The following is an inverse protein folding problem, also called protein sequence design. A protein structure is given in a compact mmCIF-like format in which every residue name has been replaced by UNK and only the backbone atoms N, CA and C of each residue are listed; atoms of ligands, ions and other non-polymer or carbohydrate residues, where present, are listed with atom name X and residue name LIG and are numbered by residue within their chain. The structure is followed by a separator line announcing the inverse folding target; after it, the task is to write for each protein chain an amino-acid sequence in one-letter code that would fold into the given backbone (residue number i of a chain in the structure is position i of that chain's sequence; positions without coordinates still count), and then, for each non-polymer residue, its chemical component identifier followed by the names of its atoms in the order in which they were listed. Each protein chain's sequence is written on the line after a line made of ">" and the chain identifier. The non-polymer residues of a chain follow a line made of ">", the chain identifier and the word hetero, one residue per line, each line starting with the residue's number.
data_IF_412705666198
#
_entry.id   IF_412705666198
#
_cell.length_a   1.000
_cell.length_b   1.000
_cell.length_c   1.000
_cell.angle_alpha   90.00
_cell.angle_beta   90.00
_cell.angle_gamma   90.00
#
_symmetry.space_group_name_H-M   'P 1'
#
loop_
_entity.id
_entity.type
_entity.pdbx_description
1 polymer ?
#
# COMPACT_ATOMS: atom_id res chain seq x y z
N UNK A 1 26.62 -25.62 24.53
CA UNK A 1 25.61 -24.53 25.24
C UNK A 1 25.79 -23.81 24.09
N UNK A 2 25.14 -23.85 23.38
CA UNK A 2 24.91 -22.18 22.41
C UNK A 2 23.95 -21.59 21.91
N UNK A 3 24.36 -20.53 22.63
CA UNK A 3 23.32 -18.93 22.68
C UNK A 3 22.63 -18.99 21.21
N UNK A 4 21.64 -18.81 20.88
CA UNK A 4 20.81 -18.08 20.23
C UNK A 4 20.78 -16.36 20.31
N UNK A 5 21.50 -15.86 19.69
CA UNK A 5 21.77 -13.97 19.57
C UNK A 5 20.59 -13.86 18.55
N UNK A 6 19.05 -13.70 19.18
CA UNK A 6 17.95 -12.99 18.54
C UNK A 6 18.69 -11.50 17.77
N UNK A 7 19.10 -10.98 17.12
CA UNK A 7 18.78 -9.61 17.02
C UNK A 7 17.79 -9.15 16.60
N UNK A 8 17.53 -8.14 17.80
CA UNK A 8 16.67 -7.51 18.19
C UNK A 8 16.58 -6.22 16.26
N UNK A 9 15.09 -6.21 15.58
CA UNK A 9 15.42 -4.86 14.90
C UNK A 9 15.17 -3.83 15.64
N UNK A 10 16.12 -2.97 15.32
CA UNK A 10 15.73 -1.51 16.15
C UNK A 10 15.35 -0.54 14.80
N UNK A 11 14.08 -0.13 15.20
CA UNK A 11 13.50 0.90 14.24
C UNK A 11 14.50 2.33 14.13
N UNK A 12 15.33 2.27 13.63
CA UNK A 12 16.20 3.32 13.60
C UNK A 12 15.45 4.61 13.12
N UNK A 13 15.13 6.07 13.51
CA UNK A 13 14.53 6.89 12.35
C UNK A 13 15.45 7.70 11.79
N UNK A 14 15.16 7.60 10.16
CA UNK A 14 16.15 7.61 9.19
C UNK A 14 16.97 9.44 9.35
N UNK A 15 18.30 9.48 9.08
CA UNK A 15 18.26 10.94 9.12
C UNK A 15 18.57 11.29 8.15
N UNK A 16 18.93 12.24 7.49
CA UNK A 16 18.72 13.41 6.47
C UNK A 16 19.48 13.22 5.37
N UNK A 17 19.69 12.07 5.32
CA UNK A 17 20.39 11.30 3.90
C UNK A 17 20.66 10.03 3.45
N UNK A 18 19.52 9.37 4.47
CA UNK A 18 19.11 7.67 4.28
C UNK A 18 18.25 7.46 2.77
N UNK A 19 17.41 8.58 2.79
CA UNK A 19 16.16 8.56 1.50
C UNK A 19 16.09 8.90 0.40
N UNK A 20 15.94 8.49 -0.23
CA UNK A 20 15.84 8.64 -2.18
C UNK A 20 14.41 8.82 -2.41
N UNK A 21 13.97 9.54 -3.51
CA UNK A 21 12.61 9.88 -4.43
C UNK A 21 13.14 9.13 -5.80
N UNK A 22 12.16 8.52 -6.01
CA UNK A 22 12.01 8.04 -7.19
C UNK A 22 11.01 8.89 -7.86
N UNK A 23 11.52 9.47 -9.09
CA UNK A 23 11.04 10.41 -9.93
C UNK A 23 10.31 9.47 -11.38
N UNK A 24 8.82 9.80 -11.38
CA UNK A 24 8.30 8.77 -12.56
C UNK A 24 7.83 10.01 -13.78
N UNK A 25 7.54 9.27 -15.11
CA UNK A 25 7.09 10.15 -16.17
C UNK A 25 5.42 10.56 -15.50
N UNK A 26 4.84 9.92 -14.99
CA UNK A 26 3.16 9.41 -15.19
C UNK A 26 2.83 9.22 -13.80
N UNK A 27 1.72 9.79 -12.83
CA UNK A 27 1.15 8.84 -11.71
C UNK A 27 0.67 7.75 -11.53
N UNK A 28 0.74 7.29 -13.38
CA UNK A 28 0.32 5.48 -13.13
C UNK A 28 1.76 4.89 -12.85
N UNK A 29 2.78 5.04 -13.70
CA UNK A 29 3.76 4.48 -13.26
C UNK A 29 4.34 4.43 -11.43
N UNK A 30 4.12 5.74 -11.05
CA UNK A 30 4.00 5.73 -9.29
C UNK A 30 3.31 4.59 -8.43
N UNK A 31 1.73 4.01 -8.98
CA UNK A 31 0.96 3.14 -8.65
C UNK A 31 1.59 2.40 -8.77
N UNK A 32 1.80 1.70 -9.98
CA UNK A 32 2.63 0.69 -10.02
C UNK A 32 3.59 0.25 -9.71
N UNK A 33 5.00 0.82 -9.48
CA UNK A 33 6.14 1.11 -8.77
C UNK A 33 6.32 0.50 -7.27
N UNK A 34 4.67 1.45 -6.82
CA UNK A 34 4.59 0.96 -5.31
C UNK A 34 4.01 -0.12 -5.20
N UNK A 35 2.98 -0.19 -6.06
CA UNK A 35 2.24 -1.89 -5.30
C UNK A 35 3.36 -2.80 -5.86
N UNK A 36 4.30 -2.98 -6.74
CA UNK A 36 5.59 -3.83 -6.98
C UNK A 36 6.34 -4.01 -5.51
N UNK A 37 6.47 -2.68 -5.31
CA UNK A 37 7.51 -2.68 -3.85
C UNK A 37 7.26 -2.96 -2.57
N UNK A 38 5.76 -2.87 -2.44
CA UNK A 38 5.01 -2.85 -1.09
C UNK A 38 5.05 -4.49 -1.31
N UNK A 39 4.38 -5.15 -2.37
CA UNK A 39 4.48 -6.90 -2.65
C UNK A 39 5.71 -7.22 -2.99
N UNK A 40 6.95 -7.06 -2.89
CA UNK A 40 8.14 -7.20 -2.42
C UNK A 40 8.81 -7.26 -1.16
N UNK A 41 7.84 -6.29 -0.46
CA UNK A 41 7.89 -6.22 1.04
C UNK A 41 9.07 -5.04 1.20
N UNK A 42 9.19 -3.99 0.58
CA UNK A 42 9.98 -2.73 0.34
C UNK A 42 9.17 -1.94 1.23
N UNK A 43 9.67 -1.12 2.28
CA UNK A 43 9.55 0.03 3.21
C UNK A 43 9.17 1.32 2.61
N UNK A 44 8.13 1.19 1.58
CA UNK A 44 8.15 3.02 0.86
C UNK A 44 6.92 3.46 1.06
N UNK A 45 7.24 5.28 0.64
CA UNK A 45 5.70 5.66 0.94
C UNK A 45 5.85 6.39 -0.56
N UNK A 46 4.33 6.78 -0.64
CA UNK A 46 4.00 7.76 -1.72
C UNK A 46 4.41 9.37 -0.97
N UNK A 47 4.78 10.07 -2.14
CA UNK A 47 4.80 11.65 -1.36
C UNK A 47 4.45 12.79 -2.69
N UNK A 48 4.23 13.60 -2.43
CA UNK A 48 4.07 14.82 -3.31
C UNK A 48 5.71 15.01 -4.00
N UNK A 49 5.74 15.54 -4.50
CA UNK A 49 7.29 15.68 -5.06
C UNK A 49 7.57 17.23 -4.75
N UNK A 50 9.03 17.66 -4.26
CA UNK A 50 9.47 18.86 -3.80
C UNK A 50 9.35 20.09 -5.30
N UNK A 51 8.77 21.13 -4.87
CA UNK A 51 8.77 22.04 -5.90
C UNK A 51 9.96 22.04 -7.02
N UNK A 52 10.95 21.45 -6.79
CA UNK A 52 12.27 21.82 -7.82
C UNK A 52 11.59 20.33 -8.73
N UNK A 53 11.41 19.31 -8.61
CA UNK A 53 11.14 17.90 -8.80
C UNK A 53 9.79 18.18 -9.52
N UNK A 54 8.62 19.37 -9.72
CA UNK A 54 7.52 18.94 -10.11
C UNK A 54 7.37 19.57 -12.40
N UNK A 55 7.32 17.86 -12.80
CA UNK A 55 7.53 17.59 -13.67
C UNK A 55 6.38 17.71 -14.72
N UNK A 56 4.63 17.43 -13.72
CA UNK A 56 3.58 17.39 -14.22
C UNK A 56 3.44 15.96 -13.84
N UNK A 57 3.77 15.20 -12.76
CA UNK A 57 3.15 14.28 -12.09
C UNK A 57 3.31 15.32 -10.27
N UNK A 58 1.61 14.81 -9.78
CA UNK A 58 1.41 15.03 -8.77
C UNK A 58 2.43 13.80 -7.30
N UNK A 59 3.09 13.08 -7.78
CA UNK A 59 3.66 12.09 -7.13
C UNK A 59 4.91 11.55 -7.11
N UNK A 60 5.60 11.48 -6.03
CA UNK A 60 7.09 9.99 -6.12
C UNK A 60 7.09 9.18 -5.02
N UNK A 61 7.86 8.47 -5.31
CA UNK A 61 8.30 7.17 -4.14
C UNK A 61 9.39 7.85 -3.24
N UNK A 62 9.31 7.99 -1.91
CA UNK A 62 10.15 8.00 -0.88
C UNK A 62 10.70 6.44 -0.77
N UNK A 63 12.27 6.47 -0.76
CA UNK A 63 12.32 4.64 -0.43
C UNK A 63 13.84 5.08 0.48
N UNK A 64 14.67 4.09 1.12
CA UNK A 64 15.70 4.16 1.45
C UNK A 64 17.07 3.74 0.71
N UNK A 65 17.77 5.02 0.44
CA UNK A 65 18.34 4.95 -0.64
C UNK A 65 19.91 3.80 -0.16
N UNK A 66 20.20 2.96 0.64
CA UNK A 66 20.83 1.97 0.64
C UNK A 66 20.25 1.14 -0.34
N UNK A 67 18.90 0.82 -0.78
CA UNK A 67 18.49 -0.16 -1.38
C UNK A 67 18.10 0.21 -2.83
N UNK A 68 19.28 1.38 -3.31
CA UNK A 68 18.71 1.56 -4.43
C UNK A 68 18.72 1.07 -5.81
N UNK A 69 19.91 0.23 -5.88
CA UNK A 69 20.22 -0.68 -6.86
C UNK A 69 19.67 -1.98 -6.94
N UNK A 70 18.98 -2.23 -5.74
CA UNK A 70 17.79 -3.41 -5.76
C UNK A 70 16.64 -3.17 -6.18
N UNK A 71 16.13 -1.85 -5.66
CA UNK A 71 14.55 -1.06 -6.20
C UNK A 71 14.93 -0.79 -7.67
N UNK A 72 15.69 -0.23 -8.26
CA UNK A 72 16.03 -0.02 -9.47
C UNK A 72 15.87 -1.36 -10.53
N UNK A 73 16.55 -1.89 -10.31
CA UNK A 73 16.82 -3.41 -11.04
C UNK A 73 15.41 -3.82 -10.84
N UNK A 74 14.93 -3.97 -9.73
CA UNK A 74 13.29 -4.53 -9.58
C UNK A 74 12.34 -3.65 -10.79
N UNK A 75 12.69 -2.57 -10.91
CA UNK A 75 11.55 -1.51 -11.15
C UNK A 75 11.99 -1.41 -12.84
N UNK A 76 12.90 -1.69 -13.18
CA UNK A 76 13.65 -1.56 -14.47
C UNK A 76 13.30 -3.04 -15.12
N UNK A 77 13.32 -4.26 -14.43
CA UNK A 77 12.86 -5.16 -14.67
C UNK A 77 11.29 -5.65 -15.06
N UNK A 78 10.93 -4.57 -14.42
CA UNK A 78 9.23 -4.93 -14.49
C UNK A 78 8.94 -3.70 -15.68
N UNK A 79 9.45 -3.32 -16.09
CA UNK A 79 9.27 -2.11 -17.60
C UNK A 79 8.60 -0.83 -16.58
N UNK A 80 9.01 -0.42 -15.44
CA UNK A 80 8.16 0.29 -14.91
C UNK A 80 9.32 1.07 -13.86
N UNK A 81 11.03 1.29 -14.66
CA UNK A 81 11.77 1.81 -13.70
C UNK A 81 11.30 3.64 -13.72
N UNK A 82 12.27 4.26 -12.50
CA UNK A 82 12.20 5.46 -12.81
C UNK A 82 12.59 6.63 -13.91
N UNK A 83 12.63 7.31 -13.98
CA UNK A 83 13.32 8.47 -14.80
C UNK A 83 14.68 9.02 -13.95
N UNK A 84 14.44 9.07 -12.91
CA UNK A 84 15.73 9.40 -12.37
C UNK A 84 15.31 9.18 -10.93
N UNK A 85 16.68 8.87 -9.96
CA UNK A 85 16.47 9.06 -8.85
C UNK A 85 17.50 9.86 -8.00
N UNK A 86 16.77 10.75 -6.90
CA UNK A 86 17.10 11.83 -6.17
C UNK A 86 17.19 11.51 -4.90
N UNK A 87 18.34 11.48 -4.34
CA UNK A 87 19.06 11.37 -2.82
C UNK A 87 18.30 12.39 -2.07
N UNK A 88 17.47 12.41 -1.10
CA UNK A 88 17.06 13.64 -0.14
C UNK A 88 18.25 14.21 0.54
N UNK A 89 19.29 15.36 0.27
CA UNK A 89 20.38 15.28 0.81
C UNK A 89 20.17 17.06 1.62
N UNK A 90 19.09 17.43 1.10
CA UNK A 90 18.64 19.33 1.69
C UNK A 90 17.40 19.43 2.15
N UNK A 91 16.79 20.37 2.92
CA UNK A 91 15.10 20.68 3.41
C UNK A 91 14.94 21.20 2.09
N UNK A 92 15.54 21.40 0.99
CA UNK A 92 14.61 22.21 -0.23
C UNK A 92 14.41 20.56 -1.08
N UNK A 93 15.23 19.64 -1.07
CA UNK A 93 14.34 18.11 -1.33
C UNK A 93 13.40 17.40 -0.60
N UNK A 94 12.43 18.12 0.66
CA UNK A 94 12.13 17.53 1.57
C UNK A 94 10.27 16.98 0.60
N UNK A 95 9.93 16.13 0.39
CA UNK A 95 9.04 16.03 -0.13
C UNK A 95 7.72 16.69 0.93
N UNK A 96 6.88 16.90 -0.17
CA UNK A 96 5.31 17.12 0.55
C UNK A 96 4.75 16.25 0.95
N UNK A 97 3.77 16.37 1.97
CA UNK A 97 3.28 15.87 2.72
C UNK A 97 2.27 15.32 2.34
N UNK A 98 1.47 14.33 1.82
CA UNK A 98 0.27 14.10 1.28
C UNK A 98 -0.90 13.68 2.32
N UNK A 99 -0.42 13.87 4.17
CA UNK A 99 -1.54 13.21 4.39
C UNK A 99 -1.53 14.16 5.10
N UNK A 100 -2.78 14.73 5.57
CA UNK A 100 -2.96 15.71 6.94
C UNK A 100 -4.69 15.26 7.78
N UNK A 101 -4.13 15.22 9.25
CA UNK A 101 -5.74 14.71 9.54
C UNK A 101 -5.74 16.09 10.57
N UNK A 102 -6.66 16.25 10.94
CA UNK A 102 -7.72 17.27 11.38
C UNK A 102 -8.63 16.82 12.19
N UNK A 103 -8.77 16.79 13.95
CA UNK A 103 -9.80 16.49 14.29
C UNK A 103 -10.94 17.74 14.13
N UNK A 104 -12.28 17.21 14.22
CA UNK A 104 -13.32 18.08 13.95
C UNK A 104 -14.13 17.29 15.29
N UNK A 105 -13.90 17.70 16.43
CA UNK A 105 -15.14 17.27 17.34
C UNK A 105 -15.06 16.07 17.72
N UNK A 106 -16.64 15.10 17.58
CA UNK A 106 -16.61 13.82 17.29
C UNK A 106 -15.88 13.08 15.88
N UNK A 107 -15.55 13.86 15.14
CA UNK A 107 -14.80 13.70 13.88
C UNK A 107 -14.15 13.89 13.39
N UNK A 108 -13.27 13.16 12.50
CA UNK A 108 -11.85 12.84 12.18
C UNK A 108 -12.10 12.65 10.89
N UNK A 109 -11.33 14.07 10.21
CA UNK A 109 -11.17 14.18 8.32
C UNK A 109 -9.48 13.93 8.37
N UNK A 110 -9.41 13.16 7.53
CA UNK A 110 -7.83 12.80 6.48
C UNK A 110 -8.45 13.15 5.64
N UNK A 111 -7.00 13.93 4.89
CA UNK A 111 -6.97 14.64 3.39
C UNK A 111 -5.56 13.46 3.23
N UNK A 112 -5.88 13.09 1.86
CA UNK A 112 -4.89 12.74 1.20
C UNK A 112 -4.46 13.46 -0.31
N UNK A 113 -3.40 14.21 -0.59
CA UNK A 113 -3.57 15.06 -1.68
C UNK A 113 -5.18 16.14 -1.79
N UNK A 114 -5.46 16.37 -2.59
CA UNK A 114 -6.85 16.55 -2.94
C UNK A 114 -8.40 15.80 -2.25
N UNK A 115 -8.43 14.77 -1.60
CA UNK A 115 -9.02 14.06 -1.28
C UNK A 115 -9.12 13.69 0.17
N UNK A 116 -10.39 14.12 0.46
CA UNK A 116 -10.82 13.99 2.36
C UNK A 116 -11.92 13.13 2.44
N UNK A 117 -11.57 12.48 3.31
CA UNK A 117 -13.10 11.06 4.27
C UNK A 117 -13.12 11.95 5.80
N UNK A 118 -14.17 12.10 6.01
CA UNK A 118 -14.69 12.75 7.18
C UNK A 118 -15.36 11.04 8.29
N UNK A 119 -14.82 10.55 9.48
CA UNK A 119 -15.42 9.49 9.71
C UNK A 119 -15.82 10.36 11.55
N UNK A 120 -17.10 9.51 11.99
CA UNK A 120 -17.20 9.22 13.05
C UNK A 120 -16.41 8.60 14.06
N UNK A 121 -15.94 9.42 14.69
CA UNK A 121 -14.58 8.48 15.88
C UNK A 121 -15.41 7.26 16.63
N UNK A 122 -16.62 7.33 16.77
CA UNK A 122 -16.96 6.24 17.96
C UNK A 122 -17.57 5.08 17.19
N UNK A 123 -18.75 5.96 16.12
CA UNK A 123 -18.81 4.08 15.36
C UNK A 123 -18.54 3.75 14.20
N UNK A 124 -17.22 4.65 13.64
CA UNK A 124 -16.09 4.49 12.28
C UNK A 124 -17.47 4.92 11.11
N UNK A 125 -18.36 5.42 11.09
CA UNK A 125 -19.46 5.32 10.21
C UNK A 125 -18.62 7.10 9.28
N UNK A 126 -18.25 6.29 7.81
CA UNK A 126 -18.14 8.03 6.95
C UNK A 126 -18.80 8.79 6.60
N UNK A 127 -19.34 10.05 7.31
CA UNK A 127 -20.02 10.74 7.32
C UNK A 127 -19.33 11.69 5.99
N UNK A 128 -18.27 11.81 5.58
CA UNK A 128 -18.77 12.54 4.06
C UNK A 128 -16.87 11.90 3.30
N UNK A 129 -17.10 11.85 2.27
CA UNK A 129 -16.21 12.38 1.20
C UNK A 129 -16.48 12.64 0.29
N UNK A 130 -15.34 14.19 -0.06
CA UNK A 130 -15.15 14.97 -1.12
C UNK A 130 -13.72 15.18 -1.52
N UNK A 131 -13.58 15.76 -2.60
CA UNK A 131 -12.65 16.12 -3.05
C UNK A 131 -12.67 16.76 -4.61
N UNK A 132 -11.62 16.98 -5.73
CA UNK A 132 -11.98 17.97 -6.81
C UNK A 132 -11.35 16.97 -7.76
N UNK A 133 -11.67 17.80 -8.98
CA UNK A 133 -10.90 17.38 -10.06
C UNK A 133 -11.27 16.20 -11.35
N UNK A 134 -11.86 14.96 -10.70
CA UNK A 134 -11.77 13.62 -10.87
C UNK A 134 -13.30 13.29 -10.99
N UNK A 135 -13.78 12.64 -12.19
CA UNK A 135 -15.24 12.57 -12.16
C UNK A 135 -15.53 11.27 -11.39
N UNK A 136 -14.73 10.28 -10.69
CA UNK A 136 -14.87 9.34 -9.78
C UNK A 136 -15.60 10.21 -8.17
N UNK A 137 -15.33 11.70 -7.95
CA UNK A 137 -15.49 11.61 -6.75
C UNK A 137 -17.23 11.37 -6.42
N UNK A 138 -18.20 12.03 -6.78
CA UNK A 138 -19.24 11.69 -6.69
C UNK A 138 -19.68 10.12 -6.35
N UNK A 139 -19.15 9.52 -7.32
CA UNK A 139 -19.55 7.69 -7.14
C UNK A 139 -19.21 7.29 -6.18
N UNK A 140 -18.02 7.69 -5.57
CA UNK A 140 -16.66 7.40 -4.42
C UNK A 140 -17.92 7.78 -2.98
N UNK A 141 -18.56 8.77 -3.57
CA UNK A 141 -19.41 9.53 -1.53
C UNK A 141 -20.74 8.74 -1.95
N UNK A 142 -20.84 8.54 -2.92
CA UNK A 142 -22.31 7.49 -2.82
C UNK A 142 -22.22 5.98 -2.30
N UNK A 143 -21.23 5.77 -2.62
CA UNK A 143 -20.24 4.18 -2.54
C UNK A 143 -20.00 3.82 -0.76
N UNK A 144 -19.66 5.01 -0.81
CA UNK A 144 -18.97 4.91 1.01
C UNK A 144 -19.97 5.97 1.84
N UNK A 145 -20.16 7.03 1.82
CA UNK A 145 -21.13 7.56 2.74
C UNK A 145 -21.98 7.15 3.41
N UNK A 146 -22.20 6.86 4.71
CA UNK A 146 -23.21 6.49 5.68
C UNK A 146 -22.89 4.70 5.73
N UNK A 147 -22.09 4.43 5.43
CA UNK A 147 -20.95 3.07 5.58
C UNK A 147 -20.00 3.18 6.69
N UNK A 148 -19.81 1.97 7.23
CA UNK A 148 -18.66 1.88 8.60
C UNK A 148 -17.55 1.65 7.86
N UNK A 149 -16.32 2.10 8.22
CA UNK A 149 -14.93 1.59 8.02
C UNK A 149 -15.08 0.36 8.03
N UNK A 150 -15.53 -0.50 8.13
CA UNK A 150 -15.41 -1.95 7.91
C UNK A 150 -16.36 -2.57 6.92
N UNK A 151 -17.53 -1.74 6.33
CA UNK A 151 -18.83 -2.29 5.73
C UNK A 151 -18.68 -1.18 3.87
N UNK A 152 -17.59 -0.42 3.99
CA UNK A 152 -17.33 0.24 2.93
C UNK A 152 -16.17 -0.34 2.12
N UNK A 153 -16.66 -0.38 0.75
CA UNK A 153 -15.92 -0.33 -0.13
C UNK A 153 -14.72 0.50 -0.22
N UNK A 154 -13.30 -0.57 -0.59
CA UNK A 154 -12.25 0.31 -0.44
C UNK A 154 -12.40 1.38 -1.84
N UNK A 155 -11.94 2.40 -1.50
CA UNK A 155 -11.84 3.62 -2.93
C UNK A 155 -11.29 2.81 -4.37
N UNK A 156 -9.99 2.33 -4.11
CA UNK A 156 -9.42 1.58 -4.93
C UNK A 156 -10.07 0.26 -6.04
N UNK A 157 -11.06 0.02 -4.79
CA UNK A 157 -12.08 -1.30 -5.82
C UNK A 157 -13.07 -1.16 -6.72
N UNK A 158 -13.46 0.63 -6.36
CA UNK A 158 -14.70 1.08 -7.16
C UNK A 158 -14.43 2.38 -7.71
N UNK A 159 -12.76 2.93 -7.86
CA UNK A 159 -12.91 4.33 -8.25
C UNK A 159 -11.56 3.55 -9.63
N UNK A 160 -11.24 4.23 -10.38
CA UNK A 160 -10.72 4.39 -11.72
C UNK A 160 -9.52 5.31 -11.69
N UNK A 161 -9.80 6.67 -11.05
CA UNK A 161 -9.13 7.99 -11.17
C UNK A 161 -7.89 8.13 -9.70
N UNK A 162 -7.05 8.67 -10.06
CA UNK A 162 -5.77 9.34 -8.70
C UNK A 162 -6.68 9.53 -7.76
N UNK A 163 -7.75 10.09 -7.91
CA UNK A 163 -9.16 10.82 -6.65
C UNK A 163 -9.46 9.16 -6.08
N UNK A 164 -9.12 8.27 -6.61
CA UNK A 164 -9.44 7.07 -5.92
C UNK A 164 -8.01 6.25 -5.63
N UNK A 165 -7.52 6.19 -5.78
CA UNK A 165 -5.45 5.93 -5.26
C UNK A 165 -5.78 7.15 -3.81
N UNK A 166 -5.78 8.23 -4.08
CA UNK A 166 -5.28 9.17 -2.85
C UNK A 166 -7.14 8.66 -1.86
N UNK A 167 -8.09 9.04 -2.17
CA UNK A 167 -8.89 8.28 -0.96
C UNK A 167 -9.14 7.22 -0.44
N UNK A 168 -7.96 6.24 -1.40
CA UNK A 168 -7.67 4.89 -0.41
C UNK A 168 -6.06 4.81 1.23
N UNK A 169 -5.52 6.26 0.40
CA UNK A 169 -4.91 6.81 1.89
C UNK A 169 -5.04 7.09 2.58
N UNK A 170 -6.38 8.22 2.45
CA UNK A 170 -6.83 8.83 3.75
C UNK A 170 -7.66 7.50 4.29
N UNK A 171 -8.53 6.74 3.79
CA UNK A 171 -9.33 5.56 3.99
C UNK A 171 -8.19 4.52 4.94
N UNK A 172 -7.05 4.16 4.75
CA UNK A 172 -6.25 3.31 5.23
C UNK A 172 -6.02 3.98 6.22
N UNK A 173 -5.11 5.81 6.20
CA UNK A 173 -5.25 5.99 7.44
C UNK A 173 -6.51 6.11 8.79
N UNK A 174 -7.65 6.83 8.05
CA UNK A 174 -8.78 6.06 8.92
C UNK A 174 -8.79 5.62 9.65
N UNK A 175 -8.52 3.94 9.39
CA UNK A 175 -8.68 2.89 9.57
C UNK A 175 -8.20 2.61 10.69
N UNK A 176 -6.63 3.33 10.28
CA UNK A 176 -5.64 2.59 11.63
C UNK A 176 -6.17 3.73 12.73
N UNK A 177 -6.36 5.14 12.72
CA UNK A 177 -6.33 5.94 13.67
C UNK A 177 -7.67 5.21 14.47
N UNK A 178 -8.93 5.12 13.79
CA UNK A 178 -10.32 4.73 14.52
C UNK A 178 -9.74 3.05 15.45
N UNK A 179 -8.88 2.69 14.73
CA UNK A 179 -8.71 1.19 15.28
C UNK A 179 -8.18 1.37 16.93
N UNK A 180 -7.07 2.59 16.23
CA UNK A 180 -6.06 2.72 17.57
C UNK A 180 -6.79 3.35 18.61
N UNK A 181 -8.37 4.58 18.52
CA UNK A 181 -9.01 5.26 19.66
C UNK A 181 -9.95 4.49 20.06
N UNK A 182 -10.71 3.26 19.71
CA UNK A 182 -11.60 2.63 19.93
C UNK A 182 -10.84 1.38 20.91
N UNK A 183 -9.75 0.65 20.81
CA UNK A 183 -9.27 -0.07 21.46
C UNK A 183 -9.75 -1.79 20.54
N UNK A 184 -10.36 -1.32 19.32
CA UNK A 184 -11.24 -2.46 18.44
C UNK A 184 -9.65 -3.21 17.10
N UNK A 185 -9.52 -4.28 17.45
CA UNK A 185 -8.50 -4.53 16.10
C UNK A 185 -9.52 -4.62 15.14
N UNK A 186 -9.45 -4.10 14.41
CA UNK A 186 -9.74 -3.99 13.02
C UNK A 186 -9.25 -4.74 12.14
N UNK A 187 -9.01 -6.24 12.27
CA UNK A 187 -8.61 -6.91 11.54
C UNK A 187 -9.44 -7.19 10.29
N UNK A 188 -9.16 -6.37 9.31
CA UNK A 188 -9.41 -6.82 7.52
C UNK A 188 -8.15 -7.23 7.38
N UNK A 189 -8.52 -8.37 6.59
CA UNK A 189 -7.46 -9.25 5.90
C UNK A 189 -7.02 -8.09 4.76
N UNK A 190 -5.73 -7.75 5.05
CA UNK A 190 -5.09 -7.01 3.79
C UNK A 190 -4.85 -8.09 2.40
N UNK A 191 -5.66 -7.48 1.49
CA UNK A 191 -5.99 -8.23 0.07
C UNK A 191 -4.55 -8.56 -0.64
N UNK A 192 -3.48 -8.43 -0.19
CA UNK A 192 -1.98 -9.08 -0.44
C UNK A 192 -0.91 -9.69 0.55
N UNK A 193 -2.04 -10.82 0.81
CA UNK A 193 -0.88 -11.53 2.02
C UNK A 193 -1.03 -12.63 1.26
N UNK A 194 -0.07 -13.52 0.74
CA UNK A 194 -0.03 -14.82 0.46
C UNK A 194 -1.07 -16.20 1.49
N UNK A 195 -2.07 -16.42 1.35
CA UNK A 195 -2.19 -17.57 1.73
C UNK A 195 -1.70 -18.40 2.41
N UNK A 196 -0.86 -18.04 3.12
CA UNK A 196 0.08 -19.61 4.36
C UNK A 196 -0.72 -20.41 4.42
N UNK A 197 -0.92 -21.75 3.45
CA UNK A 197 -1.63 -22.73 2.94
C UNK A 197 -0.77 -23.86 4.21
N UNK A 198 -1.90 -24.06 5.24
CA UNK A 198 -1.81 -24.94 6.51
C UNK A 198 -2.37 -26.31 5.79
N UNK A 199 -0.75 -26.82 5.75
CA UNK A 199 -0.48 -28.37 5.54
C UNK A 199 -0.75 -28.79 6.75
N UNK A 200 -2.13 -29.27 6.66
CA UNK A 200 -2.41 -30.42 8.07
C UNK A 200 -2.25 -31.59 7.02
N UNK A 201 -1.14 -32.57 8.00
CA UNK A 201 -0.41 -33.93 7.36
C UNK A 201 -1.87 -35.02 7.49
N UNK A 202 -2.00 -35.45 6.18
CA UNK A 202 -2.09 -37.10 5.98
C UNK A 202 -1.15 -37.52 5.53
N UNK A 203 -0.83 -38.67 6.34
CA UNK A 203 0.28 -40.31 6.42
C UNK A 203 0.00 -40.28 4.96
N UNK A 204 1.08 -40.66 4.18
CA UNK A 204 0.71 -41.60 2.83
C UNK A 204 0.93 -43.10 3.34
N UNK A 205 0.20 -43.84 3.56
CA UNK A 205 0.36 -45.34 3.46
C UNK A 205 0.79 -45.81 2.57
N UNK A 206 1.86 -46.80 3.08
CA UNK A 206 2.97 -47.55 2.12
C UNK A 206 1.79 -48.75 0.78
N UNK A 207 2.29 -48.65 -0.29
CA UNK A 207 3.06 -49.20 -1.82
C UNK A 207 2.66 -50.59 -1.01
N UNK A 208 1.67 -51.41 -1.89
CA UNK A 208 1.66 -52.63 -2.07
C UNK A 208 0.87 -52.99 -3.34
N UNK A 209 1.46 -53.40 -4.39
CA UNK A 209 1.32 -54.56 -5.27
C UNK A 209 -0.27 -54.47 -6.32
N UNK A 210 -0.27 -54.57 -7.14
CA UNK A 210 -0.36 -55.81 -8.05
C UNK A 210 -0.17 -55.36 -9.87
N UNK A 211 0.71 -56.22 -10.51
CA UNK A 211 0.83 -56.42 -11.72
C UNK A 211 -0.33 -57.47 -11.65
N UNK A 212 -0.86 -57.87 -13.50
CA UNK A 212 -0.77 -58.72 -14.44
C UNK A 212 -0.98 -58.09 -15.81
N UNK A 213 0.23 -58.44 -16.14
CA UNK A 213 0.46 -59.08 -17.77
C UNK A 213 -0.56 -58.46 -18.84
N UNK A 214 -0.71 -58.48 -20.12
CA UNK A 214 -0.09 -59.08 -21.40
C UNK A 214 -1.80 -59.82 -22.20
N UNK A 215 -1.37 -58.83 -24.05
CA UNK A 215 -2.51 -59.22 -25.03
C UNK A 215 -3.52 -59.13 -25.46
N UNK A 216 -4.06 -58.49 -26.59
CA UNK A 216 -3.02 -58.28 -27.92
C UNK A 216 -3.49 -57.61 -28.76
N UNK A 217 -3.04 -57.30 -29.84
CA UNK A 217 -3.42 -57.52 -31.50
C UNK A 217 -4.29 -56.28 -31.95
N UNK A 218 -3.43 -55.93 -32.79
CA UNK A 218 -4.37 -54.76 -34.29
C UNK A 218 -5.23 -55.75 -34.98
N UNK A 219 -5.64 -54.93 -35.65
CA UNK A 219 -5.17 -54.50 -36.97
C UNK A 219 -5.25 -53.06 -37.64
#
# INVERSE_FOLDING_TARGET
>A
MFSKFRKRKVKTVPATGDRGLLVFEHTTAVIRAERLLKQQGWEVRVVGPPPELRTGCDLVIEFPLLDELAVVRLLTGANTGPLMVVPVNSMLLEPVDLLHVKELGRYLMVRAANMKITVDKETGMIVNVSGGGCPDVPYLAEQMVNKSLDEAPAPRDVGYTLCAYALQIAFDRSVELCSALSGRSLTRPCPLSPERSRLKGTTWSWARSVLPSTVGHRP
#
